data_IF_663465679856
#
_entry.id   IF_663465679856
#
_cell.length_a   1.000
_cell.length_b   1.000
_cell.length_c   1.000
_cell.angle_alpha   90.00
_cell.angle_beta   90.00
_cell.angle_gamma   90.00
#
_symmetry.space_group_name_H-M   'P 1'
#
loop_
_entity.id
_entity.type
_entity.pdbx_description
1 polymer ?
#
# COMPACT_ATOMS: atom_id res chain seq x y z
N UNK A 1 -8.31 -55.58 3.96
CA UNK A 1 -7.89 -55.39 5.65
C UNK A 1 -7.89 -53.69 5.43
N UNK A 2 -9.14 -53.26 5.52
CA UNK A 2 -9.30 -51.76 6.30
C UNK A 2 -8.61 -51.35 8.05
N UNK A 3 -7.79 -50.34 7.75
CA UNK A 3 -6.76 -49.85 8.79
C UNK A 3 -8.12 -49.04 9.68
N UNK A 4 -7.51 -49.02 11.19
CA UNK A 4 -8.51 -48.45 12.11
C UNK A 4 -7.92 -47.14 12.54
N UNK A 5 -8.56 -46.19 13.47
CA UNK A 5 -8.13 -45.03 13.97
C UNK A 5 -8.82 -43.71 13.27
N UNK A 6 -10.52 -43.01 13.66
CA UNK A 6 -10.87 -42.37 14.01
C UNK A 6 -11.77 -42.23 15.17
N UNK A 7 -11.41 -42.38 16.36
CA UNK A 7 -13.28 -42.28 16.90
C UNK A 7 -12.82 -40.13 16.98
N UNK A 8 -14.53 -39.75 16.91
CA UNK A 8 -14.22 -38.34 17.13
C UNK A 8 -14.95 -38.48 18.51
N UNK A 9 -14.74 -37.69 19.44
CA UNK A 9 -15.63 -37.55 20.65
C UNK A 9 -16.60 -36.47 20.09
N UNK A 10 -18.04 -36.71 20.52
CA UNK A 10 -18.67 -35.76 20.45
C UNK A 10 -18.48 -34.43 21.33
N UNK A 11 -18.97 -33.09 20.72
CA UNK A 11 -18.41 -31.86 21.48
C UNK A 11 -19.67 -31.65 22.78
N UNK A 12 -19.33 -31.32 23.95
CA UNK A 12 -19.38 -31.10 25.20
C UNK A 12 -20.96 -29.94 24.85
N UNK A 13 -21.80 -30.80 25.73
CA UNK A 13 -23.45 -29.82 25.55
C UNK A 13 -23.51 -28.67 25.99
N UNK A 14 -24.48 -27.78 25.65
CA UNK A 14 -24.57 -26.43 25.73
C UNK A 14 -25.00 -26.08 27.53
N UNK A 15 -24.59 -25.45 28.01
CA UNK A 15 -24.74 -24.98 29.40
C UNK A 15 -26.12 -24.30 29.72
N UNK A 16 -27.14 -24.39 30.48
CA UNK A 16 -28.06 -24.25 30.96
C UNK A 16 -28.70 -22.64 31.01
N UNK A 17 -29.78 -22.20 31.03
CA UNK A 17 -30.38 -20.89 30.77
C UNK A 17 -30.44 -20.38 31.93
N UNK A 18 -29.70 -19.37 32.47
CA UNK A 18 -29.97 -18.33 33.54
C UNK A 18 -29.13 -18.12 34.73
N UNK A 19 -28.19 -17.76 33.66
CA UNK A 19 -27.37 -16.44 34.78
C UNK A 19 -27.01 -15.52 34.35
N UNK A 20 -27.38 -14.33 34.45
CA UNK A 20 -27.11 -12.60 33.92
C UNK A 20 -25.76 -12.30 34.16
N UNK A 21 -24.65 -12.44 33.26
CA UNK A 21 -24.02 -11.85 33.70
C UNK A 21 -23.85 -9.82 33.22
N UNK A 22 -23.43 -9.78 34.62
CA UNK A 22 -23.79 -8.13 35.01
C UNK A 22 -21.86 -8.95 35.31
N UNK A 23 -20.96 -7.33 35.29
CA UNK A 23 -19.61 -7.23 35.28
C UNK A 23 -18.62 -7.87 34.62
N UNK A 24 -17.72 -7.03 33.67
CA UNK A 24 -16.62 -6.90 33.95
C UNK A 24 -16.04 -8.10 33.82
N UNK A 25 -15.57 -8.35 32.04
CA UNK A 25 -14.14 -9.07 31.79
C UNK A 25 -12.99 -8.44 31.55
N UNK A 26 -11.84 -9.25 32.19
CA UNK A 26 -10.83 -8.63 32.41
C UNK A 26 -10.14 -8.31 30.83
N UNK A 27 -9.49 -7.66 30.34
CA UNK A 27 -8.73 -7.39 29.15
C UNK A 27 -7.80 -7.75 28.21
N UNK A 28 -8.35 -9.23 28.24
CA UNK A 28 -6.88 -10.13 27.51
C UNK A 28 -6.36 -9.41 26.53
N UNK A 29 -4.47 -8.72 27.09
CA UNK A 29 -3.91 -8.29 25.97
C UNK A 29 -3.24 -9.16 25.58
N UNK A 30 -3.22 -9.68 24.56
CA UNK A 30 -2.12 -11.11 24.29
C UNK A 30 -0.98 -10.39 23.10
N UNK A 31 -0.13 -9.97 23.51
CA UNK A 31 1.06 -9.18 22.78
C UNK A 31 2.06 -10.27 22.96
N UNK A 32 2.31 -10.82 21.34
CA UNK A 32 3.47 -11.62 20.66
C UNK A 32 4.30 -11.08 20.38
N UNK A 33 5.32 -11.39 21.89
CA UNK A 33 6.84 -10.68 21.91
C UNK A 33 7.49 -11.84 21.50
N UNK A 34 7.92 -12.20 20.34
CA UNK A 34 9.26 -12.56 19.28
C UNK A 34 9.93 -11.56 19.01
N UNK A 35 11.16 -10.95 19.58
CA UNK A 35 12.39 -9.96 19.14
C UNK A 35 11.98 -8.66 19.74
N UNK A 36 12.09 -7.88 21.03
CA UNK A 36 12.24 -6.58 21.15
C UNK A 36 13.42 -7.02 21.70
N UNK A 37 14.39 -5.69 21.48
CA UNK A 37 15.72 -5.23 22.14
C UNK A 37 15.40 -4.60 23.70
N UNK A 38 16.20 -4.48 24.61
CA UNK A 38 15.56 -3.98 25.04
C UNK A 38 15.52 -2.14 25.32
N UNK A 39 15.83 -1.57 24.24
CA UNK A 39 15.89 -0.52 24.27
C UNK A 39 14.22 0.04 23.94
N UNK A 40 13.12 -1.02 23.68
CA UNK A 40 12.30 -0.15 23.33
C UNK A 40 11.11 -0.73 24.48
N UNK A 41 11.46 -1.40 25.76
CA UNK A 41 11.01 -1.15 27.25
C UNK A 41 11.34 0.27 27.54
N UNK A 42 11.89 0.68 27.27
CA UNK A 42 12.65 2.65 28.11
C UNK A 42 11.09 3.41 26.96
N UNK A 43 11.18 3.29 26.20
CA UNK A 43 10.44 3.78 25.13
C UNK A 43 8.51 3.45 25.29
N UNK A 44 8.69 2.55 26.05
CA UNK A 44 6.83 2.38 26.25
C UNK A 44 6.61 2.88 27.63
N UNK A 45 7.67 3.13 28.87
CA UNK A 45 6.94 3.83 29.77
C UNK A 45 7.29 5.26 29.87
N UNK A 46 7.48 5.65 28.60
CA UNK A 46 7.50 7.31 27.87
C UNK A 46 6.26 7.81 27.71
N UNK A 47 5.35 6.92 27.58
CA UNK A 47 4.00 7.12 26.31
C UNK A 47 2.80 6.95 27.45
N UNK A 48 3.25 6.80 28.84
CA UNK A 48 2.30 6.72 30.18
C UNK A 48 1.38 7.98 30.05
N UNK A 49 0.22 8.14 29.88
CA UNK A 49 -0.96 9.26 29.67
C UNK A 49 -0.07 10.17 31.11
N UNK A 50 -0.04 11.54 31.16
CA UNK A 50 0.30 12.43 32.74
C UNK A 50 -0.17 12.05 33.58
N UNK A 51 -1.53 11.70 33.69
CA UNK A 51 -2.10 11.50 34.83
C UNK A 51 -1.84 10.33 35.73
N UNK A 52 -1.35 9.54 35.10
CA UNK A 52 -0.63 7.80 35.60
C UNK A 52 0.86 8.60 36.48
N UNK A 53 1.42 9.43 36.00
CA UNK A 53 2.58 9.73 36.36
C UNK A 53 2.63 9.96 38.12
N UNK A 54 1.21 10.57 38.57
CA UNK A 54 0.73 11.10 39.71
C UNK A 54 0.71 9.94 41.33
N UNK A 55 1.24 8.50 40.68
CA UNK A 55 0.85 7.61 42.00
C UNK A 55 2.01 7.90 42.65
N UNK A 56 1.80 7.49 43.74
CA UNK A 56 3.25 7.22 45.00
C UNK A 56 4.01 5.63 44.50
N UNK A 57 5.36 6.22 44.98
CA UNK A 57 6.13 5.03 44.58
C UNK A 57 5.75 3.65 45.30
N UNK A 58 5.27 3.53 46.47
CA UNK A 58 4.75 2.48 47.11
C UNK A 58 3.95 1.72 46.26
N UNK A 59 3.08 2.04 45.68
CA UNK A 59 1.93 1.43 44.39
C UNK A 59 2.86 0.80 43.15
N UNK A 60 4.32 0.11 42.94
CA UNK A 60 5.03 0.11 41.94
C UNK A 60 6.07 -1.32 41.84
N UNK A 61 5.94 -1.48 43.16
CA UNK A 61 6.77 -2.47 43.71
C UNK A 61 6.42 -4.08 43.05
N UNK A 62 6.49 -4.16 41.85
CA UNK A 62 6.14 -5.43 41.19
C UNK A 62 7.45 -5.99 41.02
N UNK A 63 7.78 -6.79 41.64
CA UNK A 63 9.32 -7.67 42.35
C UNK A 63 9.58 -8.61 41.23
N UNK A 64 10.83 -7.87 40.27
CA UNK A 64 11.45 -8.43 39.44
C UNK A 64 12.72 -9.26 39.85
N UNK A 65 12.36 -10.15 40.60
CA UNK A 65 13.01 -10.98 41.39
C UNK A 65 12.81 -12.20 41.16
N UNK A 66 13.39 -12.54 40.17
CA UNK A 66 12.84 -14.35 39.16
C UNK A 66 13.62 -14.53 38.32
N UNK A 67 13.70 -13.88 37.29
CA UNK A 67 14.11 -14.17 35.94
C UNK A 67 15.77 -14.23 35.57
N UNK A 68 16.96 -14.83 36.79
CA UNK A 68 17.68 -14.81 36.03
C UNK A 68 18.03 -15.83 36.88
N UNK A 69 18.06 -17.28 36.14
CA UNK A 69 18.76 -18.82 36.19
C UNK A 69 17.74 -19.96 35.00
N UNK A 70 18.59 -20.14 34.25
CA UNK A 70 18.80 -21.44 33.76
C UNK A 70 18.66 -21.05 31.84
N UNK A 71 19.50 -20.64 31.30
CA UNK A 71 19.65 -20.76 29.42
C UNK A 71 20.19 -22.01 29.53
N UNK A 72 20.17 -23.45 29.37
CA UNK A 72 20.31 -24.38 28.35
C UNK A 72 19.49 -25.57 28.27
N UNK A 73 18.79 -25.66 26.68
CA UNK A 73 18.52 -25.80 26.19
C UNK A 73 17.37 -25.62 25.23
N UNK A 74 16.94 -25.76 24.13
CA UNK A 74 15.99 -25.23 23.12
C UNK A 74 14.09 -25.56 23.02
N UNK A 75 13.47 -24.68 22.67
CA UNK A 75 12.26 -24.58 22.55
C UNK A 75 10.90 -24.69 23.47
N UNK A 76 10.50 -23.72 24.48
CA UNK A 76 9.44 -23.94 24.58
C UNK A 76 8.79 -22.32 25.06
N UNK A 77 7.96 -22.12 24.32
CA UNK A 77 6.98 -20.90 23.93
C UNK A 77 6.35 -20.54 25.36
N UNK A 78 7.04 -19.38 25.98
CA UNK A 78 6.67 -18.84 27.20
C UNK A 78 5.39 -17.44 27.15
N UNK A 79 4.42 -17.76 27.10
CA UNK A 79 2.91 -16.93 27.23
C UNK A 79 3.45 -16.30 28.68
N UNK A 80 3.47 -14.91 29.28
CA UNK A 80 3.53 -14.24 30.17
C UNK A 80 1.86 -13.19 29.93
N UNK A 81 1.10 -13.85 30.69
CA UNK A 81 -0.20 -13.36 30.87
C UNK A 81 0.03 -12.36 32.27
N UNK A 82 -0.01 -11.04 31.56
CA UNK A 82 -0.17 -9.93 32.88
C UNK A 82 -1.77 -9.35 33.01
N UNK A 83 -2.06 -9.90 34.39
CA UNK A 83 -2.93 -9.29 35.01
C UNK A 83 -3.29 -7.79 35.94
N UNK A 84 -3.74 -6.90 35.69
CA UNK A 84 -3.88 -5.69 36.00
C UNK A 84 -5.34 -5.96 36.98
N UNK A 85 -5.41 -5.93 38.25
CA UNK A 85 -6.95 -5.78 38.94
C UNK A 85 -6.95 -4.24 39.06
N UNK A 86 -8.03 -4.04 38.74
CA UNK A 86 -8.39 -2.57 39.06
C UNK A 86 -9.67 -2.37 40.28
N UNK A 87 -9.57 -2.04 41.26
CA UNK A 87 -10.75 -2.05 42.22
C UNK A 87 -11.53 -0.87 41.55
N UNK A 88 -13.36 -0.97 42.39
CA UNK A 88 -13.82 -0.11 42.14
C UNK A 88 -13.97 0.88 42.57
N UNK A 89 -14.10 1.87 41.28
CA UNK A 89 -14.39 3.35 41.57
C UNK A 89 -15.95 3.64 41.59
N UNK A 90 -16.51 3.98 42.43
CA UNK A 90 -18.10 4.61 42.60
C UNK A 90 -18.49 5.42 40.99
N UNK A 91 -19.36 5.48 40.25
CA UNK A 91 -20.10 5.90 39.61
C UNK A 91 -21.12 7.15 40.02
N UNK A 92 -20.62 8.25 39.72
CA UNK A 92 -21.83 9.47 40.10
C UNK A 92 -22.30 9.80 38.65
N UNK A 93 -23.46 10.12 38.32
CA UNK A 93 -24.41 10.04 36.70
C UNK A 93 -23.96 11.22 36.05
N UNK A 94 -24.12 10.97 35.20
CA UNK A 94 -24.30 11.82 33.88
C UNK A 94 -25.61 11.42 32.96
N UNK A 95 -26.34 11.40 32.46
CA UNK A 95 -27.36 11.35 31.91
C UNK A 95 -27.08 11.60 30.14
N UNK A 96 -27.87 10.84 29.22
CA UNK A 96 -27.00 11.53 27.99
C UNK A 96 -27.99 12.11 27.11
N UNK A 97 -27.54 13.76 26.80
CA UNK A 97 -28.51 14.48 25.82
C UNK A 97 -28.64 14.22 24.51
N UNK A 98 -29.20 12.85 23.72
CA UNK A 98 -29.29 12.45 22.68
C UNK A 98 -30.44 13.79 21.92
N UNK A 99 -29.43 14.97 21.22
CA UNK A 99 -29.93 14.96 20.01
C UNK A 99 -29.93 14.61 18.73
N UNK A 100 -31.17 14.71 17.69
CA UNK A 100 -31.29 13.69 16.58
C UNK A 100 -30.53 14.71 15.58
N UNK A 101 -29.47 14.91 14.96
CA UNK A 101 -28.97 15.68 14.09
C UNK A 101 -29.70 15.01 12.67
N UNK A 102 -30.26 15.84 12.31
CA UNK A 102 -30.40 15.43 10.86
C UNK A 102 -29.47 15.52 9.81
N UNK A 103 -29.16 14.91 8.53
CA UNK A 103 -28.28 14.97 7.93
C UNK A 103 -28.71 16.71 6.63
N UNK A 104 -27.65 17.75 7.06
CA UNK A 104 -27.45 18.48 6.20
C UNK A 104 -27.22 18.61 4.83
N UNK A 105 -27.90 18.67 3.93
CA UNK A 105 -27.67 18.72 2.31
C UNK A 105 -26.55 19.31 2.41
N UNK A 106 -25.34 18.74 1.94
CA UNK A 106 -24.45 19.21 1.56
C UNK A 106 -24.74 19.71 -0.26
N UNK A 107 -24.81 21.14 -0.32
CA UNK A 107 -24.46 22.20 -1.40
C UNK A 107 -23.37 21.93 -2.13
N UNK A 108 -23.34 21.82 -2.97
CA UNK A 108 -22.31 21.76 -3.80
C UNK A 108 -21.54 23.33 -4.07
N UNK A 109 -20.16 23.24 -3.71
CA UNK A 109 -19.53 24.41 -3.90
C UNK A 109 -19.60 25.11 -5.34
N UNK A 110 -19.85 26.42 -5.24
CA UNK A 110 -19.72 27.32 -6.36
C UNK A 110 -18.28 27.12 -7.10
N UNK A 111 -18.68 26.80 -8.37
CA UNK A 111 -17.44 26.88 -9.25
C UNK A 111 -16.31 27.86 -9.04
N UNK A 112 -15.04 28.25 -8.27
CA UNK A 112 -14.20 29.33 -8.05
C UNK A 112 -13.21 28.81 -8.99
N UNK A 113 -12.64 29.86 -9.77
CA UNK A 113 -11.54 29.91 -10.62
C UNK A 113 -10.38 28.97 -9.91
N UNK A 114 -10.33 28.12 -10.74
CA UNK A 114 -8.88 27.52 -10.51
C UNK A 114 -7.50 28.35 -10.36
N UNK A 115 -7.04 27.94 -9.52
CA UNK A 115 -5.49 28.84 -9.66
C UNK A 115 -4.67 28.26 -10.74
N UNK A 116 -4.28 29.08 -11.63
CA UNK A 116 -3.45 28.90 -12.92
C UNK A 116 -2.25 28.04 -12.58
N UNK A 117 -2.44 26.59 -12.90
CA UNK A 117 -1.39 26.12 -13.19
C UNK A 117 -0.42 26.22 -14.24
N UNK A 118 1.04 27.45 -13.89
CA UNK A 118 1.99 27.37 -14.37
C UNK A 118 2.05 26.55 -15.55
N UNK A 119 1.69 26.44 -16.41
CA UNK A 119 2.42 26.06 -17.92
C UNK A 119 3.47 26.97 -17.96
N UNK A 120 4.90 25.94 -17.87
CA UNK A 120 5.88 27.11 -18.45
C UNK A 120 5.85 26.53 -20.16
N UNK A 121 4.77 27.55 -20.52
CA UNK A 121 4.98 27.56 -22.06
C UNK A 121 5.96 27.39 -22.75
N UNK A 122 7.50 27.57 -22.47
CA UNK A 122 8.71 27.69 -23.19
C UNK A 122 9.08 26.45 -23.13
N UNK A 123 9.15 25.35 -21.91
CA UNK A 123 9.44 24.25 -22.52
C UNK A 123 8.35 23.01 -23.18
N UNK A 124 6.91 23.43 -23.45
CA UNK A 124 6.17 22.33 -24.31
C UNK A 124 6.64 23.04 -25.70
N UNK A 125 7.25 23.88 -26.14
CA UNK A 125 7.59 23.71 -27.62
C UNK A 125 8.88 23.65 -28.24
N UNK A 126 9.93 22.80 -27.53
CA UNK A 126 11.05 21.95 -27.97
C UNK A 126 10.64 20.66 -27.94
N UNK A 127 11.23 19.97 -29.17
CA UNK A 127 10.82 18.71 -28.84
C UNK A 127 11.91 17.90 -28.26
N UNK A 128 11.09 16.91 -27.34
CA UNK A 128 12.39 16.25 -26.53
C UNK A 128 13.85 15.79 -27.26
N UNK A 129 14.91 15.59 -26.77
CA UNK A 129 16.13 15.14 -27.59
C UNK A 129 15.75 13.52 -27.43
N UNK A 130 16.97 13.09 -28.47
CA UNK A 130 16.44 11.65 -28.69
C UNK A 130 17.36 11.14 -27.34
N UNK A 131 16.82 10.03 -26.59
CA UNK A 131 17.41 9.38 -25.81
C UNK A 131 19.16 8.96 -26.10
N UNK A 132 19.90 8.97 -24.86
CA UNK A 132 21.29 8.05 -25.07
C UNK A 132 21.42 7.06 -26.04
N UNK A 133 22.03 6.84 -26.95
CA UNK A 133 22.19 6.04 -28.02
C UNK A 133 22.39 4.54 -27.32
N UNK A 134 21.95 3.44 -28.03
CA UNK A 134 21.58 2.41 -27.65
C UNK A 134 21.25 2.18 -25.74
N UNK A 135 21.07 2.94 -25.38
CA UNK A 135 20.26 2.63 -23.71
C UNK A 135 18.62 1.54 -23.91
N UNK A 136 17.85 2.53 -24.86
CA UNK A 136 16.63 1.63 -25.31
C UNK A 136 17.17 0.02 -25.50
N UNK A 137 18.09 -0.38 -26.39
CA UNK A 137 18.92 -1.73 -25.94
C UNK A 137 18.84 -2.29 -25.25
N UNK A 138 19.49 -1.31 -24.72
CA UNK A 138 20.17 -1.96 -23.02
C UNK A 138 19.38 -2.09 -22.46
N UNK A 139 18.13 -1.05 -22.16
CA UNK A 139 16.62 -1.40 -21.41
C UNK A 139 16.10 -3.18 -21.67
N UNK A 140 15.69 -3.27 -23.17
CA UNK A 140 15.47 -4.64 -24.05
C UNK A 140 16.53 -6.05 -23.26
N UNK A 141 17.53 -5.61 -22.81
CA UNK A 141 18.70 -6.61 -22.67
C UNK A 141 18.37 -7.01 -21.08
N UNK A 142 17.57 -5.99 -20.65
CA UNK A 142 17.07 -6.52 -18.84
C UNK A 142 15.83 -7.46 -18.66
N UNK A 143 15.37 -7.36 -20.27
CA UNK A 143 14.49 -8.43 -19.89
C UNK A 143 14.57 -9.98 -19.01
N UNK A 144 14.19 -10.14 -17.95
CA UNK A 144 14.45 -11.48 -17.43
C UNK A 144 14.07 -13.02 -17.63
N UNK A 145 13.34 -12.71 -19.04
CA UNK A 145 12.95 -14.03 -19.84
C UNK A 145 11.61 -14.68 -19.14
N UNK A 146 10.79 -13.53 -18.37
CA UNK A 146 9.59 -14.48 -17.40
C UNK A 146 8.51 -14.68 -18.93
N UNK A 147 7.86 -15.39 -17.87
CA UNK A 147 6.88 -15.86 -18.96
C UNK A 147 5.98 -15.40 -20.15
N UNK A 148 6.10 -13.48 -19.82
CA UNK A 148 5.65 -12.84 -20.56
C UNK A 148 7.25 -11.46 -20.36
N UNK A 149 7.32 -10.82 -21.70
CA UNK A 149 8.03 -9.55 -21.49
C UNK A 149 7.69 -7.93 -20.40
N UNK A 150 8.71 -8.09 -19.72
CA UNK A 150 8.59 -7.33 -18.63
C UNK A 150 8.55 -5.69 -19.49
N UNK A 151 7.62 -5.39 -19.04
CA UNK A 151 7.78 -3.38 -19.80
C UNK A 151 8.54 -2.42 -18.70
N UNK A 152 9.74 -1.74 -19.54
CA UNK A 152 10.42 -0.83 -19.15
C UNK A 152 10.50 0.33 -19.66
N UNK A 153 10.41 1.75 -19.09
CA UNK A 153 10.43 2.92 -19.21
C UNK A 153 11.38 4.01 -18.22
N UNK A 154 12.14 4.81 -18.94
CA UNK A 154 13.20 5.82 -18.35
C UNK A 154 12.88 7.16 -19.09
N UNK A 155 12.92 7.95 -18.30
CA UNK A 155 12.27 9.55 -18.95
C UNK A 155 13.34 10.62 -18.00
N UNK A 156 14.00 11.58 -18.67
CA UNK A 156 15.25 12.59 -17.89
C UNK A 156 13.93 12.97 -18.02
N UNK A 157 13.58 13.68 -16.20
CA UNK A 157 12.45 14.91 -16.49
C UNK A 157 13.02 16.49 -17.03
N UNK A 158 14.06 16.56 -16.93
CA UNK A 158 14.71 17.96 -17.17
C UNK A 158 14.70 17.98 -18.55
N UNK A 159 15.47 17.52 -19.51
CA UNK A 159 15.45 17.09 -20.49
C UNK A 159 14.79 16.63 -21.30
N UNK A 160 13.70 15.77 -20.78
CA UNK A 160 12.55 14.79 -21.27
C UNK A 160 12.68 13.95 -22.76
N UNK A 161 13.91 13.71 -22.85
CA UNK A 161 14.06 12.26 -23.25
C UNK A 161 13.56 10.67 -22.85
N UNK A 162 13.10 10.21 -23.28
CA UNK A 162 12.69 8.83 -23.26
C UNK A 162 13.17 7.17 -23.60
N UNK A 163 13.81 6.02 -23.20
CA UNK A 163 13.91 5.20 -24.11
C UNK A 163 12.92 4.02 -22.82
N UNK A 164 12.61 3.37 -23.31
CA UNK A 164 11.67 2.57 -23.32
C UNK A 164 11.87 0.95 -24.15
N UNK A 165 11.12 -0.37 -23.52
CA UNK A 165 11.45 -1.23 -24.18
C UNK A 165 9.75 -2.31 -23.38
N UNK A 166 8.98 -2.40 -24.65
CA UNK A 166 7.83 -2.86 -24.78
C UNK A 166 6.72 -1.25 -24.34
N UNK A 167 7.18 -0.14 -24.20
CA UNK A 167 7.03 0.91 -23.35
C UNK A 167 5.71 2.00 -23.70
N UNK A 168 4.82 1.05 -24.86
CA UNK A 168 3.76 1.07 -25.02
C UNK A 168 2.50 0.46 -25.15
N UNK A 169 3.19 -0.77 -24.54
CA UNK A 169 1.71 -2.09 -24.24
C UNK A 169 1.47 -1.76 -22.63
N UNK A 170 0.08 -1.94 -22.58
CA UNK A 170 -0.59 -1.98 -21.39
C UNK A 170 -0.41 -2.92 -20.45
N UNK A 171 -0.24 -3.05 -19.26
CA UNK A 171 0.29 -3.93 -18.17
C UNK A 171 -0.20 -3.84 -17.05
N UNK A 172 -0.93 -4.77 -16.47
CA UNK A 172 -1.13 -4.56 -15.24
C UNK A 172 -0.55 -3.85 -13.75
N UNK A 173 -1.73 -2.58 -13.56
CA UNK A 173 -0.48 -1.49 -12.35
C UNK A 173 -0.13 -2.30 -11.33
N UNK A 174 -1.62 -3.06 -11.12
CA UNK A 174 -1.84 -3.41 -9.57
C UNK A 174 -2.04 -1.80 -8.48
N UNK A 175 -1.18 -2.24 -6.99
CA UNK A 175 -1.02 -1.00 -5.99
C UNK A 175 -0.32 0.24 -6.87
N UNK A 176 -0.12 0.07 -8.37
CA UNK A 176 0.09 1.49 -8.64
C UNK A 176 -0.44 2.37 -9.11
N UNK A 177 -2.03 2.35 -9.11
CA UNK A 177 -3.19 2.87 -9.21
C UNK A 177 -3.74 3.20 -8.42
N UNK A 178 -2.97 3.46 -6.98
CA UNK A 178 -3.34 4.54 -6.15
C UNK A 178 -2.64 5.61 -6.07
N UNK A 179 -1.54 5.77 -6.44
CA UNK A 179 -0.69 6.98 -7.10
C UNK A 179 -2.06 8.20 -7.83
N UNK A 180 -2.66 7.33 -8.54
CA UNK A 180 -3.97 8.14 -9.59
C UNK A 180 -4.87 8.71 -9.04
N UNK A 181 -5.31 7.64 -7.81
CA UNK A 181 -6.28 8.13 -7.00
C UNK A 181 -5.70 9.11 -6.34
N UNK A 182 -4.84 9.19 -5.01
CA UNK A 182 -4.32 10.41 -4.55
C UNK A 182 -3.93 11.58 -5.26
N UNK A 183 -3.79 11.38 -6.58
CA UNK A 183 -3.15 12.72 -7.59
C UNK A 183 -4.97 13.12 -7.55
N UNK A 184 -5.73 12.59 -7.90
CA UNK A 184 -7.04 13.41 -7.72
C UNK A 184 -7.63 14.13 -6.74
N UNK A 185 -7.04 13.00 -5.42
CA UNK A 185 -7.59 13.95 -4.82
C UNK A 185 -7.17 15.02 -4.07
N UNK A 186 -5.79 15.28 -4.84
CA UNK A 186 -5.23 16.36 -4.49
C UNK A 186 -5.52 17.61 -5.66
N UNK A 187 -5.88 16.74 -6.87
CA UNK A 187 -6.26 18.11 -7.80
C UNK A 187 -7.73 18.48 -6.81
N UNK A 188 -8.91 17.82 -6.00
CA UNK A 188 -9.58 18.46 -5.24
C UNK A 188 -9.60 19.16 -4.43
N UNK A 189 -8.48 18.73 -4.37
CA UNK A 189 -7.88 19.86 -2.59
C UNK A 189 -7.57 20.97 -3.10
N UNK A 190 -6.56 20.92 -4.13
CA UNK A 190 -6.35 22.36 -5.01
C UNK A 190 -6.88 23.16 -5.34
N UNK A 191 -8.36 22.76 -5.94
CA UNK A 191 -9.84 23.21 -6.16
C UNK A 191 -10.56 23.57 -4.95
N UNK A 192 -10.19 23.44 -3.54
CA UNK A 192 -10.66 23.71 -2.29
C UNK A 192 -12.26 22.68 -2.44
N UNK A 193 -12.02 21.68 -3.10
CA UNK A 193 -13.30 20.82 -3.03
C UNK A 193 -13.21 19.87 -1.79
N UNK A 194 -12.13 19.90 -1.40
CA UNK A 194 -11.42 18.56 -0.34
C UNK A 194 -10.95 19.40 0.69
N UNK A 195 -10.70 18.97 1.90
CA UNK A 195 -9.64 19.41 2.84
C UNK A 195 -8.73 18.11 3.08
N UNK A 196 -7.77 18.56 3.58
CA UNK A 196 -6.07 16.88 3.79
C UNK A 196 -6.52 17.11 5.23
N UNK A 197 -7.47 17.89 5.89
CA UNK A 197 -7.53 17.22 7.42
C UNK A 197 -9.09 17.25 7.59
N UNK A 198 -9.76 17.31 6.62
CA UNK A 198 -11.22 16.76 7.30
C UNK A 198 -11.35 15.42 7.68
N UNK A 199 -11.95 15.42 8.79
CA UNK A 199 -12.29 14.31 9.09
C UNK A 199 -12.90 13.79 8.24
N UNK A 200 -12.67 11.88 8.13
CA UNK A 200 -12.91 10.69 7.39
C UNK A 200 -13.52 9.61 8.60
N UNK A 201 -14.81 9.52 8.41
CA UNK A 201 -14.94 7.85 9.51
C UNK A 201 -14.68 6.80 9.04
N UNK A 202 -14.50 5.82 8.56
CA UNK A 202 -14.48 4.42 8.32
C UNK A 202 -15.25 3.62 8.90
N UNK A 203 -15.77 2.49 8.71
CA UNK A 203 -16.49 1.70 8.94
C UNK A 203 -16.13 -0.23 8.67
N UNK A 204 -16.54 -0.79 9.15
CA UNK A 204 -16.48 -2.47 8.86
C UNK A 204 -17.28 -2.21 7.48
N UNK A 205 -17.96 -1.28 6.90
CA UNK A 205 -18.83 -1.07 5.34
C UNK A 205 -17.39 -1.01 4.52
N UNK A 206 -16.37 -0.52 5.09
CA UNK A 206 -15.02 0.37 4.31
C UNK A 206 -13.95 -0.64 4.07
N UNK A 207 -14.08 -2.02 4.58
CA UNK A 207 -13.29 -3.00 4.23
C UNK A 207 -13.33 -3.36 2.88
N UNK A 208 -11.59 -3.33 3.13
CA UNK A 208 -11.74 -3.92 1.20
C UNK A 208 -11.10 -5.90 1.14
N UNK A 209 -10.23 -5.86 0.66
CA UNK A 209 -9.39 -7.52 0.39
C UNK A 209 -7.76 -7.29 0.58
N UNK A 210 -7.20 -7.67 1.51
CA UNK A 210 -5.90 -8.30 0.81
C UNK A 210 -5.07 -7.22 1.84
N UNK A 211 -4.22 -6.13 1.86
CA UNK A 211 -3.31 -5.49 2.75
C UNK A 211 -4.16 -4.29 2.63
N UNK A 212 -4.54 -4.15 4.37
CA UNK A 212 -6.01 -3.49 4.87
C UNK A 212 -5.62 -3.22 6.07
N UNK A 213 -4.15 -2.86 6.29
CA UNK A 213 -3.49 -2.37 7.81
C UNK A 213 -5.08 -1.39 8.55
N UNK A 214 -5.27 0.00 7.99
CA UNK A 214 -6.37 0.33 8.53
C UNK A 214 -7.38 0.32 9.24
N UNK A 215 -8.16 -1.13 8.45
CA UNK A 215 -9.39 -1.71 9.10
C UNK A 215 -8.72 -2.09 10.53
N UNK A 216 -7.39 -2.64 10.94
CA UNK A 216 -7.41 -3.25 12.69
C UNK A 216 -7.55 -2.14 13.52
N UNK A 217 -7.98 -0.49 13.32
CA UNK A 217 -8.20 0.54 13.67
C UNK A 217 -9.30 0.91 14.38
N UNK A 218 -10.14 -0.41 13.34
CA UNK A 218 -11.65 0.08 13.29
C UNK A 218 -12.21 -0.59 14.47
N UNK A 219 -12.35 0.23 16.00
CA UNK A 219 -12.82 -0.42 17.17
C UNK A 219 -14.05 -0.18 17.48
N UNK A 220 -15.26 -0.94 18.35
CA UNK A 220 -16.97 -0.47 17.77
C UNK A 220 -17.21 0.11 16.68
N UNK A 221 -16.78 -0.49 15.64
CA UNK A 221 -17.35 -0.64 14.19
C UNK A 221 -17.05 0.87 13.58
N UNK A 222 -16.39 1.84 14.10
CA UNK A 222 -15.36 2.95 13.64
C UNK A 222 -14.10 3.38 13.70
N UNK A 223 -13.72 3.86 12.62
CA UNK A 223 -12.21 4.96 12.93
C UNK A 223 -12.47 6.13 12.42
N UNK A 224 -12.10 7.14 13.03
CA UNK A 224 -11.76 8.16 12.75
C UNK A 224 -10.31 8.99 12.34
N UNK A 225 -10.36 9.07 11.20
CA UNK A 225 -9.07 9.52 10.60
C UNK A 225 -9.10 10.85 9.80
N UNK A 226 -8.08 11.66 8.98
CA UNK A 226 -8.53 12.21 7.64
C UNK A 226 -8.21 11.99 6.77
N UNK A 227 -8.74 12.48 5.43
CA UNK A 227 -7.99 12.95 4.05
C UNK A 227 -6.57 12.20 3.50
N UNK A 228 -5.84 13.26 4.51
CA UNK A 228 -3.92 12.96 4.74
C UNK A 228 -3.56 11.60 5.46
N UNK A 229 -4.04 11.09 6.26
CA UNK A 229 -3.70 9.98 6.85
C UNK A 229 -4.20 8.90 6.03
N UNK A 230 -5.94 8.99 5.16
CA UNK A 230 -5.59 7.83 3.96
C UNK A 230 -4.51 7.84 2.64
N UNK A 231 -4.41 8.74 2.36
CA UNK A 231 -3.26 9.36 1.31
C UNK A 231 -2.28 9.00 1.66
N UNK A 232 -1.05 8.84 3.40
CA UNK A 232 -0.19 8.48 3.69
C UNK A 232 -0.41 6.74 3.98
N UNK A 233 -1.30 6.30 4.14
CA UNK A 233 -1.87 4.76 4.01
C UNK A 233 -1.81 3.99 2.89
N UNK A 234 -2.76 4.75 2.33
CA UNK A 234 -2.90 4.18 0.64
C UNK A 234 -1.26 3.97 -0.30
N UNK A 235 -0.59 5.22 -0.22
CA UNK A 235 1.25 5.22 -1.05
C UNK A 235 1.80 4.41 -0.02
N UNK A 236 2.15 4.57 1.32
CA UNK A 236 3.44 4.24 1.76
C UNK A 236 3.20 2.96 2.00
N UNK A 237 1.78 2.23 2.80
CA UNK A 237 1.61 1.00 3.06
C UNK A 237 0.95 0.35 2.11
N UNK A 238 0.42 1.23 1.11
CA UNK A 238 -0.14 0.62 0.06
C UNK A 238 -1.60 -0.16 0.85
N UNK A 239 -2.04 0.24 1.12
CA UNK A 239 -3.18 0.09 1.79
C UNK A 239 -4.52 0.56 1.38
N UNK A 240 -5.39 -1.33 1.07
CA UNK A 240 -6.53 -1.30 -0.13
C UNK A 240 -8.12 -0.60 0.91
N UNK A 241 -7.99 -0.85 1.95
CA UNK A 241 -9.30 0.14 2.85
C UNK A 241 -9.20 1.71 2.27
N UNK A 242 -7.62 2.06 2.59
CA UNK A 242 -7.58 3.73 2.56
C UNK A 242 -8.06 3.70 1.24
N UNK A 243 -7.47 3.11 0.34
CA UNK A 243 -7.20 3.73 -1.27
C UNK A 243 -9.02 3.70 -1.70
N UNK A 244 -9.90 2.37 -1.38
CA UNK A 244 -11.12 2.38 -1.90
C UNK A 244 -12.07 3.42 -1.33
N UNK A 245 -11.83 3.82 -0.03
CA UNK A 245 -12.52 5.23 0.60
C UNK A 245 -11.91 6.40 -0.08
N UNK A 246 -10.61 6.40 -0.70
CA UNK A 246 -10.20 7.95 -1.08
C UNK A 246 -10.78 7.81 -2.58
N UNK A 247 -11.25 6.74 -3.24
CA UNK A 247 -11.66 6.17 -4.34
C UNK A 247 -13.01 6.62 -4.40
N UNK A 248 -13.77 6.63 -3.36
CA UNK A 248 -15.21 7.15 -2.64
C UNK A 248 -15.27 8.29 -2.63
N UNK A 249 -14.53 9.20 -1.91
CA UNK A 249 -14.16 10.53 -2.30
C UNK A 249 -14.00 11.56 -3.37
N UNK A 250 -13.02 10.91 -4.39
CA UNK A 250 -12.37 11.13 -5.30
C UNK A 250 -14.05 11.16 -6.34
N UNK A 251 -14.83 10.34 -5.52
CA UNK A 251 -16.46 10.33 -6.74
C UNK A 251 -15.90 9.08 -7.93
N UNK A 252 -15.27 8.48 -7.29
CA UNK A 252 -15.33 6.94 -8.23
C UNK A 252 -14.65 6.50 -8.99
N UNK A 253 -14.08 5.74 -9.79
CA UNK A 253 -13.25 5.20 -10.68
C UNK A 253 -13.46 6.04 -12.15
N UNK A 254 -14.81 6.54 -12.46
CA UNK A 254 -14.85 6.98 -13.58
C UNK A 254 -14.58 8.71 -13.52
N UNK A 255 -14.00 9.79 -12.03
CA UNK A 255 -13.92 10.89 -11.64
C UNK A 255 -12.77 10.92 -11.64
N UNK A 256 -11.89 9.69 -11.21
CA UNK A 256 -10.11 9.81 -11.85
C UNK A 256 -9.88 8.84 -12.99
N UNK A 257 -11.05 8.82 -13.84
CA UNK A 257 -10.41 8.28 -15.67
C UNK A 257 -10.70 9.62 -15.84
N UNK A 258 -11.36 10.40 -15.94
CA UNK A 258 -11.74 11.91 -15.98
C UNK A 258 -10.89 13.06 -15.66
N UNK A 259 -9.91 12.73 -14.42
CA UNK A 259 -9.11 13.45 -13.85
C UNK A 259 -7.63 13.23 -15.09
N UNK A 260 -7.45 12.09 -15.10
CA UNK A 260 -6.19 11.71 -16.04
C UNK A 260 -6.60 11.77 -17.43
N UNK A 261 -7.60 11.97 -17.88
CA UNK A 261 -7.94 12.35 -19.31
C UNK A 261 -7.95 13.91 -19.22
N UNK A 262 -8.15 14.60 -18.19
CA UNK A 262 -8.20 16.13 -17.99
C UNK A 262 -6.88 16.60 -18.12
N UNK A 263 -5.78 16.08 -17.90
CA UNK A 263 -4.02 16.07 -17.31
C UNK A 263 -3.60 15.73 -18.35
N UNK A 264 -4.24 14.91 -19.34
CA UNK A 264 -3.22 14.64 -20.71
C UNK A 264 -2.71 13.23 -20.12
N UNK A 265 -3.14 12.07 -19.26
CA UNK A 265 -2.28 11.53 -18.89
C UNK A 265 -2.62 10.27 -19.62
N UNK A 266 -2.13 9.86 -20.63
CA UNK A 266 -2.65 8.92 -21.64
C UNK A 266 -2.13 7.62 -21.32
N UNK A 267 -2.60 6.61 -21.64
CA UNK A 267 -1.52 5.05 -22.03
C UNK A 267 -1.77 4.66 -19.96
N UNK A 268 -2.45 5.22 -19.29
CA UNK A 268 -2.74 4.70 -17.92
C UNK A 268 -4.69 4.76 -17.52
N UNK A 269 -5.06 3.67 -17.18
CA UNK A 269 -6.35 3.36 -16.91
C UNK A 269 -7.15 2.57 -15.88
N UNK A 270 -8.12 2.99 -15.31
CA UNK A 270 -8.47 2.95 -13.67
C UNK A 270 -9.97 2.75 -13.98
N UNK A 271 -10.67 1.57 -13.92
CA UNK A 271 -11.34 1.01 -14.43
C UNK A 271 -12.50 0.44 -12.82
N UNK A 272 -11.72 0.48 -11.76
CA UNK A 272 -12.65 -0.67 -10.67
C UNK A 272 -11.78 -0.01 -9.73
N UNK A 273 -12.57 -0.08 -8.23
CA UNK A 273 -12.07 0.21 -6.74
C UNK A 273 -11.47 -1.00 -6.69
N UNK A 274 -10.03 -1.23 -5.51
CA UNK A 274 -9.34 -2.43 -5.03
C UNK A 274 -10.36 -3.82 -4.99
N UNK A 275 -11.26 -3.52 -4.31
CA UNK A 275 -12.18 -4.54 -3.84
C UNK A 275 -12.76 -5.24 -5.21
N UNK A 276 -13.65 -4.42 -6.36
CA UNK A 276 -13.94 -5.11 -7.17
C UNK A 276 -12.53 -5.61 -8.33
N UNK A 277 -11.60 -4.44 -8.64
CA UNK A 277 -10.42 -5.43 -9.61
C UNK A 277 -9.98 -6.26 -8.92
N UNK A 278 -9.70 -6.52 -7.47
CA UNK A 278 -9.29 -7.99 -7.25
C UNK A 278 -9.94 -9.16 -6.90
N UNK A 279 -12.02 -8.90 -6.97
CA UNK A 279 -12.37 -9.94 -7.17
C UNK A 279 -12.29 -10.70 -8.39
N UNK A 280 -12.50 -9.32 -9.53
CA UNK A 280 -12.10 -9.35 -10.94
C UNK A 280 -11.44 -10.87 -11.51
N UNK A 281 -10.20 -9.87 -10.75
CA UNK A 281 -8.83 -10.61 -11.35
C UNK A 281 -9.00 -12.39 -11.06
N UNK A 282 -9.16 -12.35 -9.92
CA UNK A 282 -9.59 -13.95 -9.60
C UNK A 282 -10.71 -14.32 -9.76
N UNK A 283 -11.28 -14.10 -10.68
CA UNK A 283 -12.93 -14.35 -11.44
C UNK A 283 -13.86 -14.87 -10.63
N UNK A 284 -13.72 -13.91 -9.35
CA UNK A 284 -14.94 -13.50 -8.21
C UNK A 284 -15.90 -12.58 -8.74
N UNK A 285 -16.80 -12.10 -8.52
CA UNK A 285 -17.93 -11.14 -8.62
C UNK A 285 -17.77 -10.78 -6.95
N UNK A 286 -17.62 -9.08 -6.97
CA UNK A 286 -17.80 -8.61 -5.22
C UNK A 286 -19.08 -8.41 -4.99
N UNK A 287 -19.13 -9.27 -3.75
CA UNK A 287 -19.94 -8.61 -2.97
C UNK A 287 -19.58 -8.67 -1.49
N UNK A 288 -20.67 -7.48 -0.69
CA UNK A 288 -19.63 -7.34 0.95
C UNK A 288 -19.39 -8.53 1.64
N UNK A 289 -20.20 -9.77 1.80
CA UNK A 289 -19.64 -10.88 2.73
C UNK A 289 -18.22 -11.06 2.26
N UNK A 290 -17.15 -10.70 0.80
CA UNK A 290 -15.57 -11.14 0.93
C UNK A 290 -14.98 -10.36 1.78
N UNK A 291 -15.81 -9.12 1.98
CA UNK A 291 -14.52 -7.92 2.95
C UNK A 291 -14.56 -8.92 4.62
N UNK A 292 -15.26 -9.62 4.97
CA UNK A 292 -15.45 -10.45 6.02
C UNK A 292 -14.03 -11.28 6.28
N UNK A 293 -12.76 -11.07 7.41
CA UNK A 293 -12.13 -11.24 7.11
C UNK A 293 -11.78 -13.14 6.94
N UNK A 294 -10.85 -13.58 6.05
CA UNK A 294 -10.37 -14.49 5.52
C UNK A 294 -11.67 -14.88 4.54
N UNK A 295 -12.26 -14.13 4.38
CA UNK A 295 -13.75 -15.11 3.00
C UNK A 295 -13.29 -14.83 1.71
N UNK A 296 -12.45 -13.82 1.45
CA UNK A 296 -12.00 -13.72 -0.08
C UNK A 296 -10.97 -14.60 -0.07
N UNK A 297 -10.29 -14.87 0.61
CA UNK A 297 -9.14 -16.34 0.26
C UNK A 297 -9.99 -17.33 0.28
N UNK A 298 -10.78 -17.88 1.05
CA UNK A 298 -11.94 -18.93 1.01
C UNK A 298 -12.54 -18.95 -0.15
N UNK A 299 -13.28 -17.76 -0.19
CA UNK A 299 -13.68 -18.14 -1.35
C UNK A 299 -12.90 -18.14 -2.62
N UNK A 300 -12.07 -17.47 -2.86
CA UNK A 300 -10.88 -18.14 -4.04
C UNK A 300 -10.67 -19.48 -4.10
N UNK A 301 -10.31 -19.81 -2.50
CA UNK A 301 -9.84 -21.12 -2.93
C UNK A 301 -10.25 -22.24 -3.25
N UNK A 302 -11.95 -21.49 -3.63
CA UNK A 302 -13.21 -22.79 -3.87
C UNK A 302 -13.33 -22.82 -5.43
N UNK A 303 -12.96 -21.61 -5.71
CA UNK A 303 -13.02 -21.42 -7.21
C UNK A 303 -12.10 -23.07 -8.13
N UNK A 304 -12.84 -23.16 -9.07
CA UNK A 304 -12.09 -24.29 -9.91
C UNK A 304 -10.73 -24.02 -10.44
N UNK A 305 -9.60 -24.59 -9.99
CA UNK A 305 -8.26 -24.06 -10.43
C UNK A 305 -7.89 -24.03 -11.74
N UNK A 306 -8.78 -24.01 -13.05
CA UNK A 306 -8.08 -23.55 -14.27
C UNK A 306 -9.13 -22.55 -14.47
N UNK A 307 -10.46 -22.36 -13.99
CA UNK A 307 -11.28 -21.38 -14.24
C UNK A 307 -10.35 -20.23 -13.60
N UNK A 308 -9.85 -20.02 -12.44
CA UNK A 308 -8.88 -19.03 -11.78
C UNK A 308 -7.77 -19.10 -12.77
N UNK A 309 -7.19 -19.81 -13.35
CA UNK A 309 -5.90 -19.70 -14.22
C UNK A 309 -6.53 -19.33 -15.45
N UNK A 310 -7.61 -18.67 -16.16
CA UNK A 310 -8.13 -18.34 -17.31
C UNK A 310 -8.17 -16.83 -16.72
N UNK A 311 -8.86 -16.70 -15.55
CA UNK A 311 -9.13 -15.17 -15.29
C UNK A 311 -7.77 -14.57 -14.54
N UNK A 312 -7.03 -14.76 -14.48
CA UNK A 312 -5.86 -14.33 -14.50
C UNK A 312 -5.08 -13.86 -15.67
N UNK A 313 -4.93 -15.37 -16.63
CA UNK A 313 -4.37 -15.19 -17.84
C UNK A 313 -5.11 -13.90 -18.67
N UNK A 314 -6.05 -13.63 -18.61
CA UNK A 314 -7.05 -12.78 -19.37
C UNK A 314 -6.96 -11.46 -18.62
N UNK A 315 -6.51 -11.30 -17.22
CA UNK A 315 -5.96 -10.05 -16.43
C UNK A 315 -4.75 -9.56 -17.12
N UNK A 316 -3.93 -10.70 -17.41
CA UNK A 316 -2.59 -10.13 -17.87
C UNK A 316 -2.63 -9.80 -19.51
N UNK A 317 -3.50 -10.74 -20.24
CA UNK A 317 -3.91 -10.29 -21.35
C UNK A 317 -4.69 -8.81 -21.56
N UNK A 318 -5.60 -8.63 -21.02
CA UNK A 318 -6.32 -7.31 -21.07
C UNK A 318 -6.04 -6.96 -19.99
N UNK A 319 -5.40 -6.14 -19.43
CA UNK A 319 -5.07 -5.68 -17.84
C UNK A 319 -6.59 -4.57 -17.69
N UNK A 320 -7.62 -4.72 -16.85
CA UNK A 320 -8.78 -4.02 -16.75
C UNK A 320 -7.92 -2.28 -16.00
N UNK A 321 -7.13 -2.59 -15.23
CA UNK A 321 -6.09 -1.47 -14.87
C UNK A 321 -4.91 -1.02 -15.24
N UNK A 322 -4.82 -1.25 -16.93
CA UNK A 322 -3.99 -1.54 -17.64
C UNK A 322 -2.99 0.23 -17.39
N UNK A 323 -1.93 -0.05 -17.26
CA UNK A 323 -1.11 1.40 -17.62
C UNK A 323 0.54 0.83 -18.76
N UNK A 324 0.51 1.78 -19.35
CA UNK A 324 1.91 1.63 -20.38
C UNK A 324 2.77 2.39 -19.39
N UNK A 325 3.93 1.72 -19.15
CA UNK A 325 5.21 1.92 -18.81
C UNK A 325 5.66 3.61 -19.78
N UNK A 326 5.83 3.71 -20.82
CA UNK A 326 5.68 5.50 -20.92
C UNK A 326 5.01 6.43 -20.99
N UNK A 327 3.54 5.57 -20.68
CA UNK A 327 2.35 6.44 -20.08
C UNK A 327 2.68 6.99 -18.84
N UNK A 328 3.38 5.96 -17.57
CA UNK A 328 3.71 6.23 -16.16
C UNK A 328 4.88 7.30 -16.43
N UNK A 329 5.78 7.08 -16.95
CA UNK A 329 7.10 7.94 -16.78
C UNK A 329 6.26 9.18 -17.42
N UNK A 330 6.20 9.81 -18.22
CA UNK A 330 5.39 10.66 -18.53
C UNK A 330 4.49 11.62 -17.60
N UNK A 331 3.68 11.06 -16.88
CA UNK A 331 2.70 11.31 -15.89
C UNK A 331 3.56 11.32 -14.42
N UNK A 332 4.61 10.72 -14.21
CA UNK A 332 5.45 10.94 -12.89
C UNK A 332 6.21 12.10 -13.74
N UNK A 333 7.21 12.62 -14.67
CA UNK A 333 7.61 13.47 -14.92
C UNK A 333 6.79 14.87 -14.91
N UNK A 334 6.02 14.65 -15.11
CA UNK A 334 4.50 15.74 -15.57
C UNK A 334 4.11 16.55 -13.89
N UNK A 335 4.27 15.07 -13.17
CA UNK A 335 3.71 15.96 -11.78
C UNK A 335 5.00 16.20 -10.77
N UNK A 336 6.54 15.87 -11.06
CA UNK A 336 7.46 16.46 -11.22
C UNK A 336 8.15 17.73 -11.25
N UNK A 337 7.83 18.25 -12.36
CA UNK A 337 7.27 19.74 -13.18
C UNK A 337 6.19 20.30 -12.30
N UNK A 338 5.69 19.98 -11.51
CA UNK A 338 4.40 20.59 -11.33
C UNK A 338 3.21 21.13 -12.19
N UNK A 339 3.35 20.40 -13.06
CA UNK A 339 2.24 20.34 -14.08
C UNK A 339 1.03 19.71 -14.04
N UNK A 340 0.84 18.82 -13.01
CA UNK A 340 -0.48 18.21 -12.74
C UNK A 340 -1.05 18.61 -11.35
N UNK A 341 -0.80 19.25 -10.34
CA UNK A 341 -0.91 19.88 -9.20
C UNK A 341 -0.52 20.91 -8.83
N UNK A 342 -0.81 21.95 -7.80
CA UNK A 342 -0.57 23.19 -7.02
C UNK A 342 0.80 22.24 -6.48
N UNK A 343 2.16 23.44 -6.31
CA UNK A 343 3.19 23.29 -5.54
C UNK A 343 3.26 22.72 -4.40
N UNK A 344 2.39 22.78 -3.56
CA UNK A 344 2.03 22.45 -2.41
C UNK A 344 1.45 20.51 -2.12
N UNK A 345 0.28 20.65 -2.94
CA UNK A 345 0.35 19.33 -3.55
C UNK A 345 0.76 18.42 -4.11
N UNK A 346 2.02 18.58 -5.20
CA UNK A 346 3.10 18.02 -6.04
C UNK A 346 4.34 17.72 -4.50
N UNK A 347 4.47 18.67 -3.51
CA UNK A 347 5.45 18.46 -2.83
C UNK A 347 5.34 17.53 -1.82
N UNK A 348 4.06 17.66 -1.12
CA UNK A 348 3.20 16.84 -0.09
C UNK A 348 3.06 14.99 -1.28
N UNK A 349 2.79 14.39 -2.66
CA UNK A 349 2.97 13.38 -3.00
C UNK A 349 4.13 12.99 -3.04
N UNK A 350 5.42 13.94 -3.40
CA UNK A 350 6.58 13.35 -3.50
C UNK A 350 6.92 13.15 -2.31
N UNK A 351 6.94 14.17 -1.16
CA UNK A 351 7.86 13.37 0.57
C UNK A 351 6.83 12.05 0.88
N UNK A 352 5.53 12.17 0.43
CA UNK A 352 5.18 10.77 0.87
C UNK A 352 5.43 9.63 0.19
N UNK A 353 5.57 9.59 -1.36
CA UNK A 353 6.37 8.83 -1.87
C UNK A 353 7.62 8.38 -1.79
N UNK A 354 8.41 9.19 -1.54
CA UNK A 354 9.62 8.84 -0.91
C UNK A 354 9.78 7.87 1.02
N UNK A 355 8.50 8.18 1.30
CA UNK A 355 8.71 7.18 2.39
C UNK A 355 7.93 5.47 2.45
N UNK A 356 7.44 5.60 1.07
CA UNK A 356 6.95 4.53 0.33
C UNK A 356 7.97 3.00 1.30
N UNK A 357 7.65 1.61 2.12
CA UNK A 357 8.54 0.75 2.67
C UNK A 357 7.59 -0.46 2.13
N UNK A 358 7.03 -0.70 1.18
CA UNK A 358 6.95 -1.68 0.28
C UNK A 358 8.29 -1.69 -0.93
N UNK A 359 8.50 -3.10 -0.98
CA UNK A 359 9.36 -3.29 -2.12
C UNK A 359 10.65 -2.41 -2.19
N UNK A 360 11.31 -2.43 -0.77
CA UNK A 360 12.74 -2.06 -0.64
C UNK A 360 13.73 -2.42 -1.75
N UNK A 361 13.76 -3.76 -2.43
CA UNK A 361 14.35 -4.41 -2.69
C UNK A 361 14.15 -4.35 -4.60
N UNK A 362 13.36 -3.48 -4.64
CA UNK A 362 13.20 -2.84 -5.77
C UNK A 362 13.66 -2.32 -7.02
N UNK A 363 13.51 -0.96 -7.22
CA UNK A 363 14.27 0.11 -7.74
C UNK A 363 15.01 0.55 -6.44
N UNK A 364 14.97 0.77 -5.52
CA UNK A 364 15.63 1.41 -4.88
C UNK A 364 16.76 0.83 -3.93
N UNK A 365 16.35 -0.91 -4.36
CA UNK A 365 17.57 -1.75 -4.01
C UNK A 365 18.73 -1.46 -5.37
N UNK A 366 18.83 -0.96 -6.17
CA UNK A 366 19.50 -0.98 -7.12
C UNK A 366 20.56 0.27 -7.10
N UNK A 367 20.14 1.17 -6.44
CA UNK A 367 20.64 2.48 -6.29
C UNK A 367 21.77 2.85 -5.16
N UNK A 368 22.94 3.50 -5.16
CA UNK A 368 23.81 3.52 -4.64
C UNK A 368 23.63 4.52 -3.74
N UNK A 369 24.22 4.30 -2.64
CA UNK A 369 24.40 5.62 -1.79
C UNK A 369 24.20 7.18 -2.53
N UNK A 370 23.35 8.15 -1.57
CA UNK A 370 23.31 9.42 -2.53
C UNK A 370 22.41 9.77 -3.47
N UNK A 371 21.95 8.22 -4.33
CA UNK A 371 20.50 8.30 -4.72
C UNK A 371 19.14 8.53 -4.14
N UNK A 372 18.20 8.63 -4.52
CA UNK A 372 16.82 8.65 -3.37
C UNK A 372 15.22 8.59 -4.58
N UNK A 373 14.73 7.45 -3.79
CA UNK A 373 13.73 7.21 -4.21
C UNK A 373 12.67 7.71 -4.12
N UNK A 374 11.25 8.02 -4.55
CA UNK A 374 10.14 8.13 -4.73
C UNK A 374 9.33 7.55 -5.60
N UNK A 375 8.88 6.52 -5.04
CA UNK A 375 8.24 5.61 -5.75
C UNK A 375 7.09 4.83 -5.21
N UNK A 376 6.34 3.84 -5.77
CA UNK A 376 4.82 3.11 -5.58
C UNK A 376 5.39 1.97 -6.29
N UNK A 377 4.75 0.89 -5.34
CA UNK A 377 5.20 -0.91 -5.82
C UNK A 377 3.87 -1.02 -6.26
N UNK A 378 3.74 -1.87 -6.95
CA UNK A 378 2.53 -2.98 -7.50
C UNK A 378 2.69 -4.67 -7.11
N UNK A 379 2.07 -5.64 -6.16
CA UNK A 379 1.82 -6.86 -6.33
C UNK A 379 0.48 -7.38 -6.30
N UNK A 380 0.29 -8.28 -7.39
CA UNK A 380 -0.48 -9.27 -7.69
C UNK A 380 -1.05 -9.97 -7.20
N UNK A 381 -2.16 -11.15 -7.15
CA UNK A 381 -2.33 -12.50 -6.52
C UNK A 381 -1.25 -13.44 -7.37
N UNK A 382 -0.98 -14.10 -6.28
CA UNK A 382 0.04 -15.41 -6.51
C UNK A 382 -1.00 -16.76 -7.18
N UNK A 383 -0.17 -17.40 -7.75
CA UNK A 383 -1.28 -18.40 -8.27
C UNK A 383 -0.34 -19.42 -8.90
N UNK A 384 0.00 -20.51 -8.56
CA UNK A 384 0.82 -22.01 -9.06
C UNK A 384 2.24 -21.59 -9.35
N UNK A 385 2.59 -20.79 -8.12
CA UNK A 385 3.95 -20.30 -8.37
C UNK A 385 4.22 -18.87 -9.21
N UNK A 386 3.72 -18.57 -9.42
CA UNK A 386 3.32 -16.90 -10.44
C UNK A 386 2.86 -16.01 -9.33
N UNK A 387 3.50 -14.77 -9.66
CA UNK A 387 2.29 -13.15 -9.22
C UNK A 387 2.08 -12.81 -10.39
N UNK A 388 1.08 -12.61 -10.42
CA UNK A 388 0.37 -11.70 -11.61
C UNK A 388 0.41 -10.23 -11.46
N UNK A 389 1.22 -9.15 -11.79
CA UNK A 389 1.77 -8.35 -11.35
C UNK A 389 2.80 -8.15 -10.79
N UNK A 390 3.82 -7.64 -10.68
CA UNK A 390 5.23 -7.23 -10.65
C UNK A 390 5.16 -6.20 -10.42
N UNK A 391 5.60 -4.70 -9.71
CA UNK A 391 5.08 -3.79 -10.66
C UNK A 391 6.73 -2.66 -9.41
N UNK A 392 7.17 -1.62 -9.57
CA UNK A 392 7.77 -0.44 -9.21
C UNK A 392 7.77 0.50 -9.96
N UNK A 393 7.35 1.52 -9.92
CA UNK A 393 7.27 2.66 -10.43
C UNK A 393 7.76 3.91 -9.66
N UNK A 394 8.44 5.24 -10.08
CA UNK A 394 8.52 6.11 -9.25
C UNK A 394 9.71 7.12 -10.11
N UNK A 395 10.53 8.45 -9.54
CA UNK A 395 11.11 9.32 -9.11
C UNK A 395 12.55 8.53 -8.97
N UNK A 396 13.42 8.76 -9.53
CA UNK A 396 14.87 8.71 -8.90
C UNK A 396 15.89 9.67 -8.80
N UNK A 397 16.17 10.20 -8.28
CA UNK A 397 16.99 11.38 -8.08
C UNK A 397 18.56 11.14 -7.90
N UNK A 398 19.42 11.60 -8.85
CA UNK A 398 20.97 11.42 -8.87
C UNK A 398 21.61 12.75 -7.69
N UNK A 399 22.54 12.46 -6.98
CA UNK A 399 23.47 13.33 -6.33
C UNK A 399 23.50 14.60 -6.89
N UNK A 400 23.68 15.04 -7.76
CA UNK A 400 23.54 16.29 -8.55
C UNK A 400 22.27 16.94 -8.66
N UNK A 401 20.69 16.34 -8.37
CA UNK A 401 19.62 16.63 -8.41
C UNK A 401 19.05 16.67 -9.74
N UNK A 402 19.71 15.63 -10.55
CA UNK A 402 19.00 15.38 -11.47
C UNK A 402 17.92 14.19 -11.63
N UNK A 403 16.61 14.23 -12.09
CA UNK A 403 15.89 13.07 -11.33
C UNK A 403 15.22 12.59 -12.74
N UNK A 404 15.17 11.14 -12.81
CA UNK A 404 14.73 10.45 -13.65
C UNK A 404 13.17 9.70 -13.50
N UNK A 405 12.24 9.59 -14.10
CA UNK A 405 11.08 9.01 -14.15
C UNK A 405 11.38 7.52 -14.67
N UNK A 406 10.57 6.46 -13.52
CA UNK A 406 10.88 4.70 -13.97
C UNK A 406 10.15 4.34 -13.81
N UNK A 407 9.32 3.27 -14.79
CA UNK A 407 8.60 2.59 -14.78
C UNK A 407 9.25 1.11 -15.08
N UNK A 408 8.79 0.02 -13.86
CA UNK A 408 9.36 -1.28 -14.72
C UNK A 408 7.72 -2.21 -14.35
N UNK A 409 7.35 -2.74 -15.04
CA UNK A 409 5.84 -3.49 -15.29
C UNK A 409 5.65 -4.90 -15.39
N UNK A 410 6.06 -5.62 -14.69
CA UNK A 410 6.12 -7.12 -14.78
C UNK A 410 5.11 -7.82 -14.97
N UNK A 411 4.08 -8.23 -15.57
CA UNK A 411 2.85 -8.76 -15.88
C UNK A 411 2.49 -10.29 -15.08
N UNK A 412 3.69 -11.05 -15.21
CA UNK A 412 3.82 -12.41 -14.53
C UNK A 412 4.69 -12.39 -14.38
N UNK A 413 5.13 -12.97 -13.18
CA UNK A 413 6.93 -12.69 -11.98
C UNK A 413 6.79 -14.28 -11.64
N UNK A 414 8.01 -15.26 -11.95
CA UNK A 414 7.80 -16.59 -10.84
C UNK A 414 8.64 -16.37 -9.88
N UNK A 415 8.21 -17.16 -8.77
CA UNK A 415 8.08 -16.79 -7.22
C UNK A 415 9.19 -17.77 -6.91
N UNK A 416 10.14 -17.20 -6.35
CA UNK A 416 11.67 -18.15 -6.55
C UNK A 416 12.45 -18.00 -7.64
N UNK A 417 12.22 -16.92 -8.74
CA UNK A 417 13.24 -16.44 -10.04
C UNK A 417 14.54 -15.33 -8.65
N UNK A 418 15.45 -16.13 -9.37
CA UNK A 418 16.53 -14.98 -9.03
C UNK A 418 16.60 -13.55 -9.46
N UNK A 419 16.04 -13.65 -10.69
CA UNK A 419 15.69 -12.23 -11.05
C UNK A 419 14.29 -11.63 -10.89
N UNK A 420 13.65 -12.02 -10.16
CA UNK A 420 12.32 -11.55 -9.82
C UNK A 420 12.37 -9.93 -9.34
N UNK A 421 13.69 -9.97 -8.28
CA UNK A 421 13.85 -8.45 -7.92
C UNK A 421 14.86 -7.78 -8.78
N UNK A 422 15.65 -8.98 -9.56
CA UNK A 422 17.23 -8.31 -9.73
C UNK A 422 16.58 -7.62 -11.36
N UNK A 423 15.43 -7.44 -11.71
CA UNK A 423 15.47 -6.85 -13.25
C UNK A 423 15.08 -5.27 -12.69
N UNK A 424 14.33 -4.97 -11.40
CA UNK A 424 13.85 -3.78 -11.46
C UNK A 424 15.48 -3.07 -10.57
N UNK A 425 16.46 -3.64 -10.25
CA UNK A 425 17.75 -3.30 -9.45
C UNK A 425 18.42 -3.17 -10.88
N UNK A 426 18.51 -4.24 -12.14
CA UNK A 426 19.57 -3.87 -13.12
C UNK A 426 18.59 -2.70 -13.78
N UNK A 427 17.44 -2.34 -14.05
CA UNK A 427 17.20 -0.92 -14.28
C UNK A 427 17.82 -0.14 -13.45
N UNK A 428 17.74 0.52 -12.64
CA UNK A 428 18.28 1.27 -11.68
C UNK A 428 20.03 1.44 -11.60
N UNK A 429 20.81 0.14 -12.17
CA UNK A 429 22.20 -0.06 -12.36
C UNK A 429 22.19 0.86 -13.53
N UNK A 430 21.47 0.43 -14.67
CA UNK A 430 21.84 0.87 -15.76
C UNK A 430 21.43 2.19 -15.80
N UNK A 431 20.89 2.98 -15.12
CA UNK A 431 20.53 4.32 -15.06
C UNK A 431 21.89 5.05 -14.38
N UNK A 432 22.43 4.13 -13.35
CA UNK A 432 22.84 5.06 -12.59
C UNK A 432 24.54 5.23 -13.15
N UNK A 433 24.95 3.92 -14.19
CA UNK A 433 25.63 3.80 -15.15
C UNK A 433 25.59 5.08 -16.33
N UNK A 434 24.39 4.91 -16.88
CA UNK A 434 23.87 5.61 -18.06
C UNK A 434 24.05 7.72 -17.51
N UNK A 435 23.93 7.73 -16.21
CA UNK A 435 24.17 9.12 -15.75
C UNK A 435 25.54 9.27 -15.23
N UNK A 436 26.49 8.11 -15.45
CA UNK A 436 27.72 8.33 -15.33
C UNK A 436 28.12 7.61 -13.82
N UNK A 437 27.82 7.30 -13.12
CA UNK A 437 28.24 6.68 -11.86
C UNK A 437 28.24 5.17 -11.46
N UNK A 438 28.35 4.45 -10.52
CA UNK A 438 29.31 3.55 -10.29
C UNK A 438 28.02 2.66 -9.31
N UNK A 439 27.51 1.44 -9.97
CA UNK A 439 26.42 0.85 -9.93
C UNK A 439 26.35 -0.09 -8.54
N UNK A 440 25.68 -0.11 -7.73
CA UNK A 440 26.22 -0.99 -6.65
C UNK A 440 26.20 -2.94 -6.96
N UNK A 441 27.13 -3.51 -6.92
CA UNK A 441 26.56 -5.14 -6.81
C UNK A 441 25.47 -5.55 -6.71
N UNK A 442 24.93 -6.10 -7.32
CA UNK A 442 23.55 -7.07 -7.48
C UNK A 442 23.81 -8.06 -6.58
N UNK A 443 23.09 -8.28 -5.57
CA UNK A 443 23.14 -9.97 -5.04
C UNK A 443 23.02 -11.17 -6.16
N UNK A 444 24.06 -11.79 -6.07
CA UNK A 444 23.87 -13.57 -6.75
C UNK A 444 23.11 -14.13 -6.67
N UNK A 445 22.63 -14.34 -5.03
CA UNK A 445 21.58 -15.33 -4.78
C UNK A 445 20.16 -14.36 -4.80
N UNK A 446 19.16 -15.88 -4.78
CA UNK A 446 17.67 -15.73 -4.64
C UNK A 446 17.56 -14.16 -3.32
N UNK A 447 16.42 -13.31 -3.81
CA UNK A 447 16.06 -12.74 -2.65
C UNK A 447 14.91 -12.99 -2.27
N UNK A 448 14.83 -12.59 -0.86
CA UNK A 448 13.47 -12.63 -0.16
C UNK A 448 12.27 -11.27 -0.58
N UNK A 449 11.31 -11.87 -1.09
CA UNK A 449 10.13 -11.01 -0.97
C UNK A 449 9.51 -10.81 0.25
N UNK A 450 10.52 -10.90 1.75
CA UNK A 450 9.41 -10.42 2.70
C UNK A 450 8.88 -9.50 3.25
N UNK A 451 8.86 -8.58 2.50
CA UNK A 451 8.85 -7.15 2.74
C UNK A 451 8.20 -6.50 1.98
N UNK A 452 7.38 -7.46 1.28
CA UNK A 452 5.70 -7.01 0.31
C UNK A 452 4.54 -7.42 1.03
#
# INVERSE_FOLDING_TARGET
MPSPWLRMTPPPPPPPPGLGWRALGPLLVVADAAWLAPSLVVHAVRVLPERLRRLPEAALDVGVSGLLLGFRRPVATLSAVLTVTMGPIAAAGAAPLFRSLEPSAITPPRDGPRPAIRRDADLAARPAPPAPAGFAERLAGLDPGFPRPVGIAVMDVQSGWLASWQGDQPFPQQSVSKLWVALTIMDQVDARRLDLDQTVILTDADRSVFNQPVTHLIENGTYETTVRDLIQRALIQSDNAANDKLMGLAGGPAAVQAFLASRGMSGIRLAEDERRLQSRIAGLTWSPDLSAYGAFEAARARLDPEARAASLQAYVEQPFDGATPAGVVRALAALHRGELLSRTSTDFILQTLGRVTTGPMRLRGGLPPGWRAAHKTGTGQDFRGETFGLNDVGLVTAPDGRTYAVAVLAPQAPKGSPNRLRVFQSVSAALVEQWGGQPVPLPSGPQSDRAD
#
